data_IF_970040865267
#
_entry.id   IF_970040865267
#
_cell.length_a   1.000
_cell.length_b   1.000
_cell.length_c   1.000
_cell.angle_alpha   90.00
_cell.angle_beta   90.00
_cell.angle_gamma   90.00
#
_symmetry.space_group_name_H-M   'P 1'
#
loop_
_entity.id
_entity.type
_entity.pdbx_description
1 polymer ?
#
# COMPACT_ATOMS: atom_id res chain seq x y z
N UNK A 1 33.06 51.90 -30.66
CA UNK A 1 33.43 51.30 -29.07
C UNK A 1 34.33 50.53 -29.70
N UNK A 2 35.73 50.86 -29.05
CA UNK A 2 37.08 49.68 -28.71
C UNK A 2 36.54 48.03 -28.01
N UNK A 3 36.63 47.23 -28.80
CA UNK A 3 36.37 45.66 -28.21
C UNK A 3 37.41 45.58 -27.29
N UNK A 4 37.31 44.90 -26.34
CA UNK A 4 37.92 44.30 -25.29
C UNK A 4 37.89 43.37 -24.95
N UNK A 5 39.28 42.56 -24.82
CA UNK A 5 39.07 41.00 -23.88
C UNK A 5 38.94 40.73 -22.43
N UNK A 6 37.69 40.50 -22.51
CA UNK A 6 37.00 40.40 -21.41
C UNK A 6 37.42 38.99 -20.13
N UNK A 7 38.51 39.47 -19.96
CA UNK A 7 39.00 38.72 -18.53
C UNK A 7 38.91 38.92 -17.72
N UNK A 8 39.02 38.07 -16.44
CA UNK A 8 38.78 38.65 -15.28
C UNK A 8 39.04 39.86 -14.28
N UNK A 9 40.54 40.37 -14.67
CA UNK A 9 40.95 41.63 -14.53
C UNK A 9 40.13 42.48 -15.44
N UNK A 10 40.33 42.54 -16.54
CA UNK A 10 39.37 43.69 -17.45
C UNK A 10 38.04 43.93 -17.10
N UNK A 11 37.07 42.78 -16.83
CA UNK A 11 36.01 43.01 -16.30
C UNK A 11 35.76 43.83 -15.01
N UNK A 12 36.51 43.59 -13.56
CA UNK A 12 36.34 43.95 -12.63
C UNK A 12 36.68 45.45 -12.60
N UNK A 13 37.70 45.89 -13.07
CA UNK A 13 38.22 47.19 -13.90
C UNK A 13 37.09 48.05 -14.56
N UNK A 14 36.20 47.65 -14.80
CA UNK A 14 34.84 48.14 -15.99
C UNK A 14 34.17 49.34 -14.46
N UNK A 15 34.21 50.38 -14.83
CA UNK A 15 33.50 51.64 -14.04
C UNK A 15 31.97 51.54 -14.13
N UNK A 16 31.45 51.77 -13.44
CA UNK A 16 29.68 52.46 -13.58
C UNK A 16 29.95 53.47 -14.26
N UNK A 17 28.73 53.84 -14.50
CA UNK A 17 28.41 54.97 -15.45
C UNK A 17 27.03 55.30 -14.73
N UNK A 18 26.52 56.40 -13.58
CA UNK A 18 25.49 57.07 -13.48
C UNK A 18 24.81 57.24 -14.47
N UNK A 19 23.10 56.61 -13.51
CA UNK A 19 22.42 56.25 -14.61
C UNK A 19 22.05 55.51 -16.06
N UNK A 20 23.02 55.01 -16.16
CA UNK A 20 23.30 54.14 -17.41
C UNK A 20 23.62 53.21 -17.35
N UNK A 21 23.36 52.09 -17.83
CA UNK A 21 23.65 51.20 -18.16
C UNK A 21 25.01 50.87 -19.96
N UNK A 22 26.10 50.59 -19.35
CA UNK A 22 27.32 50.52 -20.17
C UNK A 22 27.43 48.92 -20.95
N UNK A 23 27.15 48.92 -22.46
CA UNK A 23 27.85 47.36 -22.44
C UNK A 23 28.97 47.67 -23.34
N UNK A 24 30.39 46.74 -22.77
CA UNK A 24 30.94 45.97 -23.14
C UNK A 24 31.36 45.12 -23.90
N UNK A 25 31.93 44.90 -25.43
CA UNK A 25 32.03 43.36 -26.07
C UNK A 25 33.37 43.12 -26.11
N UNK A 26 33.25 42.29 -26.21
CA UNK A 26 34.42 40.89 -26.11
C UNK A 26 35.21 41.13 -27.14
N UNK A 27 36.79 41.64 -27.24
CA UNK A 27 37.54 41.24 -28.90
C UNK A 27 37.76 40.19 -29.50
N UNK A 28 37.70 38.82 -28.89
CA UNK A 28 37.51 37.44 -29.72
C UNK A 28 36.09 37.12 -30.18
N UNK A 29 35.02 36.81 -29.47
CA UNK A 29 33.82 36.33 -29.50
C UNK A 29 32.40 37.66 -29.98
N UNK A 30 32.75 37.07 -31.61
CA UNK A 30 31.53 38.01 -31.71
C UNK A 30 30.49 37.91 -31.24
N UNK A 31 29.64 38.82 -30.59
CA UNK A 31 28.42 38.62 -30.12
C UNK A 31 28.66 38.63 -28.57
N UNK A 32 29.43 38.31 -28.41
CA UNK A 32 29.56 38.26 -26.36
C UNK A 32 29.76 39.40 -25.88
N UNK A 33 29.52 39.86 -24.60
CA UNK A 33 29.53 41.49 -23.84
C UNK A 33 29.53 40.97 -22.57
N UNK A 34 29.97 41.98 -22.04
CA UNK A 34 29.41 42.22 -20.39
C UNK A 34 28.61 43.52 -20.15
N UNK A 35 27.50 43.38 -19.59
CA UNK A 35 26.60 45.04 -19.28
C UNK A 35 26.76 45.18 -17.87
N UNK A 36 27.61 46.08 -17.63
CA UNK A 36 27.29 47.11 -16.20
C UNK A 36 26.55 48.18 -15.39
N UNK A 37 25.98 47.94 -15.06
CA UNK A 37 24.68 48.65 -14.19
C UNK A 37 24.70 49.86 -13.54
N UNK A 38 24.09 50.58 -13.45
CA UNK A 38 24.64 52.11 -12.65
C UNK A 38 24.90 51.46 -10.99
N UNK A 39 23.95 50.46 -10.51
CA UNK A 39 24.59 49.76 -9.03
C UNK A 39 25.72 48.77 -9.31
N UNK A 40 26.89 48.99 -9.96
CA UNK A 40 27.90 48.42 -10.16
C UNK A 40 27.85 46.92 -10.95
N UNK A 41 26.76 46.26 -10.62
CA UNK A 41 26.44 44.97 -11.06
C UNK A 41 26.54 44.53 -12.52
N UNK A 42 27.29 43.18 -13.00
CA UNK A 42 27.83 42.74 -13.97
C UNK A 42 27.50 41.43 -14.83
N UNK A 43 26.81 41.66 -15.17
CA UNK A 43 26.39 40.49 -15.83
C UNK A 43 26.98 40.31 -17.85
N UNK A 44 27.28 38.94 -17.81
CA UNK A 44 27.65 38.54 -19.28
C UNK A 44 26.35 38.10 -19.94
N UNK A 45 26.07 38.35 -21.41
CA UNK A 45 25.65 38.43 -22.49
C UNK A 45 26.07 37.75 -23.82
N UNK A 46 25.13 36.77 -24.55
CA UNK A 46 25.38 37.08 -25.73
C UNK A 46 24.69 37.37 -26.50
N UNK A 47 24.59 38.07 -27.88
CA UNK A 47 23.99 38.34 -28.91
C UNK A 47 24.30 37.71 -30.10
N UNK A 48 23.08 37.33 -30.70
CA UNK A 48 23.26 36.26 -32.42
C UNK A 48 22.29 36.66 -33.00
N UNK A 49 22.05 36.35 -33.86
CA UNK A 49 21.21 36.10 -35.34
C UNK A 49 20.52 34.46 -34.77
N UNK A 50 19.15 34.16 -35.39
CA UNK A 50 18.30 33.10 -35.18
C UNK A 50 17.42 33.18 -35.97
N UNK A 51 17.00 32.87 -37.06
CA UNK A 51 15.79 32.67 -37.78
C UNK A 51 15.40 33.91 -38.33
N UNK A 52 16.81 35.03 -39.21
CA UNK A 52 16.78 36.23 -39.22
C UNK A 52 15.87 37.07 -37.86
N UNK A 53 16.23 36.39 -36.61
CA UNK A 53 15.74 37.58 -35.69
C UNK A 53 17.28 37.75 -34.75
N UNK A 54 17.57 38.79 -34.24
CA UNK A 54 18.55 39.18 -33.35
C UNK A 54 18.14 38.88 -32.12
N UNK A 55 18.40 37.76 -31.35
CA UNK A 55 18.01 36.92 -30.16
C UNK A 55 19.38 37.15 -29.12
N UNK A 56 19.29 38.23 -28.11
CA UNK A 56 20.35 38.25 -26.80
C UNK A 56 20.07 37.44 -25.33
N UNK A 57 20.82 36.24 -25.18
CA UNK A 57 20.79 35.36 -23.99
C UNK A 57 21.72 35.95 -22.93
N UNK A 58 21.40 36.09 -21.74
CA UNK A 58 22.03 36.29 -20.42
C UNK A 58 22.84 34.70 -19.76
N UNK A 59 24.06 34.98 -19.71
CA UNK A 59 24.74 33.67 -19.31
C UNK A 59 25.06 33.69 -18.03
N UNK A 60 24.57 34.94 -17.40
CA UNK A 60 24.97 34.64 -15.79
C UNK A 60 25.66 36.26 -15.21
N UNK A 61 25.15 36.48 -14.17
CA UNK A 61 26.06 37.77 -13.10
C UNK A 61 27.59 37.53 -12.95
N UNK A 62 28.63 38.51 -12.65
CA UNK A 62 29.97 38.05 -12.42
C UNK A 62 29.79 37.57 -10.58
N UNK A 63 30.33 36.61 -10.61
CA UNK A 63 30.05 36.43 -9.14
C UNK A 63 29.61 35.26 -8.67
N UNK A 64 28.31 34.59 -9.80
CA UNK A 64 28.05 33.60 -9.90
C UNK A 64 28.94 32.76 -10.98
N UNK A 65 29.39 33.24 -12.02
CA UNK A 65 30.17 32.87 -13.47
C UNK A 65 31.19 33.57 -13.26
N UNK A 66 32.05 33.07 -13.76
CA UNK A 66 33.74 33.80 -14.11
C UNK A 66 33.74 34.08 -15.38
N UNK A 67 34.88 34.96 -15.34
CA UNK A 67 34.73 35.61 -17.52
C UNK A 67 35.28 34.42 -17.72
N UNK A 68 36.09 33.04 -17.61
CA UNK A 68 36.73 32.49 -18.41
C UNK A 68 35.39 30.95 -18.74
N UNK A 69 34.56 30.89 -17.50
CA UNK A 69 33.01 30.53 -17.89
C UNK A 69 32.40 31.06 -18.58
N UNK A 70 31.86 32.03 -18.29
CA UNK A 70 31.11 33.42 -19.17
C UNK A 70 31.81 32.82 -21.21
N UNK A 71 32.50 33.46 -21.25
CA UNK A 71 33.35 33.16 -22.53
C UNK A 71 33.62 31.61 -23.13
N UNK A 72 33.78 30.79 -22.33
CA UNK A 72 33.37 29.34 -23.24
C UNK A 72 31.70 28.63 -23.09
N UNK A 73 30.71 29.64 -22.20
CA UNK A 73 29.27 29.69 -22.54
C UNK A 73 29.11 30.12 -23.77
N UNK A 74 29.84 31.80 -24.33
CA UNK A 74 28.99 32.45 -25.23
C UNK A 74 30.14 31.86 -26.58
N UNK A 75 30.86 30.86 -26.51
CA UNK A 75 31.11 30.10 -27.86
C UNK A 75 30.35 28.91 -27.93
N UNK A 76 29.72 28.46 -27.20
CA UNK A 76 28.58 27.17 -26.96
C UNK A 76 27.13 27.65 -27.52
N UNK A 77 26.90 29.14 -27.16
CA UNK A 77 25.58 29.86 -27.62
C UNK A 77 25.93 29.88 -28.88
N UNK A 78 27.18 30.58 -29.55
CA UNK A 78 27.31 30.77 -30.49
C UNK A 78 27.33 30.24 -31.61
N UNK A 79 27.89 28.66 -31.15
CA UNK A 79 27.76 27.15 -31.95
C UNK A 79 26.45 26.72 -32.06
N UNK A 80 25.80 26.90 -30.96
CA UNK A 80 23.96 26.50 -31.61
C UNK A 80 23.26 27.60 -32.12
N UNK A 81 23.74 28.97 -32.11
CA UNK A 81 22.83 29.41 -33.29
C UNK A 81 22.95 29.57 -34.53
N UNK A 82 24.23 28.97 -35.14
CA UNK A 82 24.98 29.01 -36.48
C UNK A 82 24.61 27.60 -36.77
N UNK A 83 24.04 26.79 -35.94
CA UNK A 83 23.62 25.40 -36.52
C UNK A 83 21.87 25.33 -36.08
N UNK A 84 21.17 27.09 -36.30
CA UNK A 84 19.76 26.85 -36.35
C UNK A 84 19.02 26.65 -34.50
N UNK A 85 20.20 26.21 -33.94
CA UNK A 85 19.36 26.02 -32.14
C UNK A 85 19.52 27.28 -31.44
N UNK A 86 17.96 26.82 -30.87
CA UNK A 86 17.48 28.01 -29.86
C UNK A 86 18.69 27.89 -28.76
N UNK A 87 19.37 28.26 -28.38
CA UNK A 87 20.11 28.69 -27.28
C UNK A 87 19.54 29.27 -25.70
N UNK A 88 18.35 29.46 -25.60
CA UNK A 88 17.67 30.28 -24.60
C UNK A 88 17.54 28.92 -23.62
N UNK A 89 17.63 29.32 -22.52
CA UNK A 89 17.39 28.07 -21.68
C UNK A 89 15.72 27.90 -22.16
N UNK A 90 15.34 26.52 -22.56
CA UNK A 90 14.30 26.04 -22.88
C UNK A 90 13.32 26.33 -21.87
N UNK A 91 12.34 27.11 -22.10
CA UNK A 91 11.06 26.92 -21.81
C UNK A 91 10.71 25.58 -22.97
N UNK A 92 11.07 24.75 -22.44
CA UNK A 92 10.81 23.29 -23.05
C UNK A 92 9.46 23.50 -23.27
N UNK A 93 9.01 23.48 -24.24
CA UNK A 93 7.68 23.50 -24.31
C UNK A 93 7.14 22.06 -23.86
N UNK A 94 6.29 22.50 -22.45
CA UNK A 94 5.61 21.28 -21.87
C UNK A 94 5.13 20.58 -22.95
N UNK A 95 5.95 19.06 -23.19
CA UNK A 95 5.80 17.45 -23.41
C UNK A 95 4.62 17.93 -21.98
N UNK A 96 3.33 18.07 -21.85
CA UNK A 96 2.49 17.79 -20.88
C UNK A 96 2.92 17.30 -19.97
N UNK A 97 3.99 17.69 -18.84
CA UNK A 97 4.64 16.72 -17.95
C UNK A 97 3.58 15.98 -17.16
N UNK A 98 3.62 15.03 -17.36
CA UNK A 98 2.88 14.21 -16.60
C UNK A 98 2.79 14.69 -15.16
N UNK A 99 1.14 14.60 -14.84
CA UNK A 99 1.12 15.02 -13.70
C UNK A 99 1.20 14.05 -12.28
N UNK A 100 1.23 14.56 -11.05
CA UNK A 100 1.54 13.59 -10.09
C UNK A 100 0.06 13.08 -9.90
N UNK A 101 -1.06 13.56 -10.19
CA UNK A 101 -2.33 12.96 -10.41
C UNK A 101 -2.47 11.51 -11.76
N UNK A 102 -1.50 11.68 -12.86
CA UNK A 102 -1.42 10.84 -13.80
C UNK A 102 -0.88 9.66 -13.43
N UNK A 103 0.38 10.24 -12.51
CA UNK A 103 1.37 8.76 -12.05
C UNK A 103 0.52 8.25 -10.98
N UNK A 104 -0.34 8.61 -9.81
CA UNK A 104 -0.73 7.98 -9.03
C UNK A 104 -2.64 7.57 -10.06
N UNK A 105 -3.31 7.77 -11.11
CA UNK A 105 -4.23 7.08 -11.92
C UNK A 105 -3.44 6.35 -12.59
N UNK A 106 -2.43 6.31 -13.24
CA UNK A 106 -1.55 5.13 -13.81
C UNK A 106 -1.02 4.00 -13.08
N UNK A 107 -0.63 4.26 -11.96
CA UNK A 107 -1.25 3.24 -10.73
C UNK A 107 -1.93 2.06 -10.42
N UNK A 108 -3.03 3.17 -10.29
CA UNK A 108 -4.45 2.11 -10.14
C UNK A 108 -5.00 1.36 -11.34
N UNK A 109 -4.21 2.06 -12.29
CA UNK A 109 -4.65 1.23 -13.93
C UNK A 109 -4.06 -0.02 -13.89
N UNK A 110 -2.88 0.12 -13.54
CA UNK A 110 -1.91 -0.74 -13.19
C UNK A 110 -2.41 -1.80 -12.73
N UNK A 111 -2.83 -1.98 -11.52
CA UNK A 111 -3.53 -2.90 -10.36
C UNK A 111 -4.69 -3.26 -10.98
N UNK A 112 -5.77 -2.78 -11.57
CA UNK A 112 -6.72 -3.26 -12.18
C UNK A 112 -6.30 -3.99 -13.48
N UNK A 113 -5.37 -3.98 -14.21
CA UNK A 113 -4.67 -4.48 -15.12
C UNK A 113 -4.23 -5.73 -14.13
N UNK A 114 -3.53 -6.01 -13.44
CA UNK A 114 -3.07 -6.86 -12.30
C UNK A 114 -4.11 -7.77 -11.64
N UNK A 115 -5.17 -7.63 -11.97
CA UNK A 115 -6.23 -8.17 -11.34
C UNK A 115 -6.38 -7.92 -9.69
N UNK A 116 -5.25 -6.80 -9.22
CA UNK A 116 -5.74 -6.61 -7.79
C UNK A 116 -7.08 -6.39 -7.25
N UNK A 117 -7.97 -6.99 -6.46
CA UNK A 117 -8.60 -7.21 -5.59
C UNK A 117 -8.69 -5.48 -5.12
N UNK A 118 -7.42 -5.22 -4.55
CA UNK A 118 -7.34 -3.83 -3.80
C UNK A 118 -7.43 -2.71 -4.29
N UNK A 119 -7.12 -2.62 -6.06
CA UNK A 119 -7.24 -1.52 -6.49
C UNK A 119 -8.20 -0.50 -6.71
N UNK A 120 -9.87 -1.20 -6.66
CA UNK A 120 -10.77 -0.16 -6.09
C UNK A 120 -10.84 0.53 -4.63
N UNK A 121 -10.32 -0.15 -3.76
CA UNK A 121 -9.91 0.47 -2.38
C UNK A 121 -8.80 1.64 -1.97
N UNK A 122 -7.63 1.51 -3.01
CA UNK A 122 -6.55 2.52 -3.43
C UNK A 122 -7.14 3.75 -4.14
N UNK A 123 -8.09 3.10 -4.79
CA UNK A 123 -8.32 4.58 -5.88
C UNK A 123 -9.10 5.13 -5.29
N UNK A 124 -10.02 4.73 -3.87
CA UNK A 124 -10.64 5.71 -3.37
C UNK A 124 -10.25 6.69 -2.42
N UNK A 125 -8.62 5.74 -1.58
CA UNK A 125 -8.24 6.08 -0.73
C UNK A 125 -7.24 7.70 -1.06
N UNK A 126 -6.91 7.23 -2.76
CA UNK A 126 -5.97 8.39 -3.55
C UNK A 126 -7.10 9.31 -3.89
N UNK A 127 -8.42 9.39 -3.82
CA UNK A 127 -9.20 10.53 -4.09
C UNK A 127 -9.30 11.08 -3.41
N UNK A 128 -9.87 10.64 -2.01
CA UNK A 128 -9.99 11.15 -0.70
C UNK A 128 -8.83 11.98 -0.13
N UNK A 129 -7.81 11.32 0.09
CA UNK A 129 -6.61 11.79 1.01
C UNK A 129 -5.54 12.09 0.31
N UNK A 130 -5.54 12.24 -0.92
CA UNK A 130 -4.67 12.93 -2.09
C UNK A 130 -4.71 13.80 -3.30
N UNK A 131 -6.11 13.33 -4.46
CA UNK A 131 -6.59 14.27 -5.18
C UNK A 131 -7.23 15.18 -4.66
N UNK A 132 -8.47 15.26 -3.46
CA UNK A 132 -9.35 16.49 -3.35
C UNK A 132 -8.73 16.98 -2.05
N UNK A 133 -7.82 16.44 -1.46
CA UNK A 133 -7.29 17.04 -0.34
C UNK A 133 -5.82 18.18 -0.69
N UNK A 134 -5.28 17.52 -1.99
CA UNK A 134 -3.77 18.36 -1.99
C UNK A 134 -3.92 18.54 -3.81
N UNK A 135 -5.09 19.45 -4.03
CA UNK A 135 -5.30 20.21 -5.61
C UNK A 135 -3.98 20.22 -6.04
N UNK A 136 -3.01 21.26 -5.50
CA UNK A 136 -2.37 21.78 -6.31
C UNK A 136 -1.05 20.74 -6.56
N UNK A 137 -1.19 19.78 -5.98
CA UNK A 137 0.11 18.85 -5.53
C UNK A 137 -0.15 17.96 -6.51
N UNK A 138 -1.74 17.56 -6.78
CA UNK A 138 -2.74 16.72 -7.65
C UNK A 138 -1.99 17.18 -9.34
N UNK A 139 -1.71 18.68 -9.34
CA UNK A 139 -1.97 18.72 -10.42
C UNK A 139 0.06 19.39 -11.01
N UNK A 140 0.70 19.06 -10.02
CA UNK A 140 2.00 19.58 -10.17
C UNK A 140 2.85 18.10 -11.20
N UNK A 141 3.44 18.74 -11.97
CA UNK A 141 4.59 17.82 -12.44
C UNK A 141 5.14 16.48 -11.68
N UNK A 142 4.97 15.28 -12.14
CA UNK A 142 5.51 14.29 -11.42
C UNK A 142 6.80 14.65 -11.00
N UNK A 143 7.40 14.97 -12.17
CA UNK A 143 9.10 14.87 -12.51
C UNK A 143 9.74 16.15 -11.27
N UNK A 144 8.59 17.17 -10.98
CA UNK A 144 9.03 18.15 -9.95
C UNK A 144 8.47 18.17 -8.79
N UNK A 145 8.20 16.70 -8.13
CA UNK A 145 7.55 15.99 -6.86
C UNK A 145 8.55 16.13 -6.15
N UNK A 146 8.78 16.43 -4.88
CA UNK A 146 9.69 16.54 -3.62
C UNK A 146 9.23 15.74 -2.85
N UNK A 147 10.99 15.47 -1.79
CA UNK A 147 10.03 14.69 -0.86
C UNK A 147 9.21 15.31 0.38
N UNK A 148 9.61 16.80 0.47
CA UNK A 148 8.79 17.52 1.35
C UNK A 148 6.89 17.78 0.47
N UNK A 149 7.19 17.65 -0.46
CA UNK A 149 5.39 17.81 -0.89
C UNK A 149 4.78 15.76 -0.92
N UNK A 150 5.67 14.91 -0.33
CA UNK A 150 5.40 13.71 0.01
C UNK A 150 5.26 13.55 1.18
N UNK A 151 5.94 14.31 1.96
CA UNK A 151 5.83 14.37 3.18
C UNK A 151 4.44 15.66 3.68
N UNK A 152 4.07 16.20 3.07
CA UNK A 152 2.66 17.17 3.28
C UNK A 152 1.58 15.96 3.64
N UNK A 153 1.60 15.29 2.25
CA UNK A 153 0.54 14.45 2.11
C UNK A 153 0.54 13.22 3.41
N UNK A 154 1.31 12.87 3.60
CA UNK A 154 1.37 11.83 4.81
C UNK A 154 1.40 12.47 6.37
N UNK A 155 2.26 13.67 5.86
CA UNK A 155 2.18 14.44 7.51
C UNK A 155 0.85 14.85 7.75
N UNK A 156 -0.15 14.89 7.07
CA UNK A 156 -1.38 15.51 7.30
C UNK A 156 -2.15 14.18 8.11
N UNK A 157 -2.22 13.58 7.18
CA UNK A 157 -3.09 12.43 7.82
C UNK A 157 -2.56 11.85 9.36
N UNK A 158 -1.10 12.05 9.41
CA UNK A 158 -0.94 11.37 10.84
C UNK A 158 -1.03 12.63 11.66
N UNK A 159 -0.92 13.96 11.60
CA UNK A 159 -1.94 14.66 12.45
C UNK A 159 -2.82 14.66 12.98
N UNK A 160 -3.79 13.95 12.00
CA UNK A 160 -5.22 13.74 12.22
C UNK A 160 -5.34 12.16 13.00
N UNK A 161 -4.69 11.90 13.46
CA UNK A 161 -4.45 10.66 14.72
C UNK A 161 -4.55 9.40 13.36
N UNK A 162 -4.25 9.22 12.07
CA UNK A 162 -4.51 8.24 11.47
C UNK A 162 -3.33 7.33 10.83
N UNK A 163 -2.65 6.92 11.79
CA UNK A 163 -1.08 6.43 11.13
C UNK A 163 -1.35 5.38 10.05
N UNK A 164 -2.17 4.29 10.05
CA UNK A 164 -2.33 3.12 9.18
C UNK A 164 -2.65 3.46 8.24
N UNK A 165 -3.82 5.21 7.79
CA UNK A 165 -4.16 5.34 6.25
C UNK A 165 -2.73 5.98 6.11
N UNK A 166 -2.20 6.96 6.77
CA UNK A 166 -1.08 7.44 6.46
C UNK A 166 0.20 6.77 5.72
N UNK A 167 0.76 5.42 6.59
CA UNK A 167 1.36 4.62 6.04
C UNK A 167 0.89 3.92 5.20
N UNK A 168 -0.36 3.45 4.25
CA UNK A 168 -0.53 3.38 3.24
C UNK A 168 -0.72 4.29 2.31
N UNK A 169 -1.13 5.57 2.29
CA UNK A 169 -0.90 6.55 1.06
C UNK A 169 0.86 7.04 1.14
N UNK A 170 1.60 6.61 2.30
CA UNK A 170 3.40 6.46 2.16
C UNK A 170 3.56 5.37 1.07
N UNK A 171 2.92 4.42 1.58
CA UNK A 171 3.55 3.13 0.29
C UNK A 171 3.16 3.36 -0.96
N UNK A 172 1.77 3.80 -0.98
CA UNK A 172 1.21 3.99 -2.46
C UNK A 172 2.13 4.99 -3.39
N UNK A 173 2.52 6.19 -2.38
CA UNK A 173 3.04 7.38 -3.51
C UNK A 173 4.75 6.57 -3.66
N UNK A 174 5.29 6.14 -2.70
CA UNK A 174 6.50 5.27 -3.21
C UNK A 174 6.50 4.02 -4.00
N UNK A 175 5.38 3.08 -4.20
CA UNK A 175 5.28 1.94 -4.59
C UNK A 175 5.01 2.65 -6.30
N UNK A 176 4.04 3.83 -6.68
CA UNK A 176 3.68 4.59 -7.88
C UNK A 176 4.86 5.18 -8.88
N UNK A 177 5.37 5.60 -8.18
CA UNK A 177 6.83 6.58 -8.23
C UNK A 177 8.02 5.43 -8.95
N UNK A 178 8.09 4.33 -8.13
CA UNK A 178 9.23 3.02 -8.40
C UNK A 178 8.70 2.00 -9.89
N UNK A 179 7.44 1.78 -9.57
CA UNK A 179 6.75 1.70 -10.57
C UNK A 179 6.43 2.10 -12.01
N UNK A 180 6.17 3.57 -12.09
CA UNK A 180 6.92 4.36 -12.99
C UNK A 180 8.43 4.09 -13.56
N UNK A 181 9.41 4.49 -13.00
CA UNK A 181 11.14 4.08 -13.38
C UNK A 181 10.71 2.90 -13.72
N UNK A 182 10.38 1.45 -13.46
CA UNK A 182 10.41 -0.11 -13.86
C UNK A 182 9.75 0.13 -15.07
N UNK A 183 8.51 0.07 -15.59
CA UNK A 183 7.86 0.44 -16.53
C UNK A 183 8.63 0.65 -17.99
N UNK A 184 9.67 1.64 -17.83
CA UNK A 184 10.56 2.13 -19.09
C UNK A 184 11.06 1.09 -19.75
N UNK A 185 11.51 0.09 -18.96
CA UNK A 185 11.84 -1.33 -19.54
C UNK A 185 11.38 -2.24 -19.37
N UNK A 186 10.17 -2.30 -19.60
CA UNK A 186 9.50 -3.26 -18.80
C UNK A 186 8.13 -3.05 -20.37
N UNK A 187 8.14 -4.20 -21.65
CA UNK A 187 6.86 -4.05 -22.43
C UNK A 187 5.26 -4.47 -21.76
N UNK A 188 5.75 -5.33 -20.99
CA UNK A 188 4.11 -5.99 -20.46
C UNK A 188 3.60 -4.91 -19.17
N UNK A 189 4.66 -3.44 -18.93
CA UNK A 189 3.41 -2.19 -18.26
C UNK A 189 2.75 -1.94 -19.11
N UNK A 190 1.39 -0.90 -18.33
CA UNK A 190 0.45 -0.56 -19.02
C UNK A 190 1.33 1.30 -19.58
N UNK A 191 0.82 1.48 -20.91
CA UNK A 191 1.47 2.51 -22.21
C UNK A 191 1.45 3.71 -20.64
N UNK A 192 0.25 4.37 -20.31
CA UNK A 192 0.17 4.72 -19.26
C UNK A 192 1.29 4.91 -18.03
N UNK A 193 1.91 4.17 -17.64
CA UNK A 193 3.49 3.90 -17.26
C UNK A 193 4.06 4.47 -17.61
N UNK A 194 4.12 3.69 -18.55
CA UNK A 194 5.93 4.03 -19.50
C UNK A 194 5.98 5.41 -19.89
N UNK A 195 5.16 5.91 -20.68
CA UNK A 195 4.90 7.59 -20.82
C UNK A 195 4.81 8.45 -20.23
N UNK A 196 5.55 8.53 -18.90
CA UNK A 196 5.12 9.53 -17.53
C UNK A 196 6.91 9.84 -17.64
N UNK A 197 7.64 9.41 -18.05
CA UNK A 197 9.24 9.59 -17.88
C UNK A 197 10.17 9.83 -16.89
N UNK A 198 9.37 9.31 -15.68
CA UNK A 198 9.84 9.05 -14.43
C UNK A 198 11.42 9.09 -13.86
N UNK A 199 12.73 9.49 -13.85
CA UNK A 199 13.71 9.00 -13.55
C UNK A 199 14.17 9.06 -12.36
N UNK A 200 13.31 9.47 -11.10
CA UNK A 200 13.78 9.52 -9.81
C UNK A 200 12.63 9.31 -8.88
N UNK A 201 12.83 8.77 -7.58
CA UNK A 201 11.62 8.47 -6.74
C UNK A 201 11.92 8.94 -5.37
N UNK A 202 11.29 10.76 -5.76
CA UNK A 202 11.03 11.59 -3.97
C UNK A 202 10.73 10.56 -2.74
N UNK A 203 10.06 9.61 -2.85
CA UNK A 203 9.30 9.47 -2.03
C UNK A 203 10.11 7.95 -1.46
N UNK A 204 11.03 7.69 -2.33
CA UNK A 204 12.22 6.25 -1.79
C UNK A 204 12.51 6.10 -0.87
N UNK A 205 13.24 7.44 0.74
CA UNK A 205 13.67 7.72 1.72
C UNK A 205 12.26 8.00 2.79
N UNK A 206 11.06 7.72 2.33
CA UNK A 206 10.21 8.12 3.46
C UNK A 206 10.21 6.77 4.10
N UNK A 207 10.34 7.08 5.47
CA UNK A 207 9.86 6.19 6.55
C UNK A 207 8.66 5.70 6.93
N UNK A 208 8.59 4.47 7.62
CA UNK A 208 7.32 3.79 7.45
C UNK A 208 6.60 4.51 8.87
N UNK A 209 5.85 5.13 8.75
CA UNK A 209 4.82 5.75 9.55
C UNK A 209 4.23 4.53 11.52
N UNK A 210 5.09 5.60 12.76
CA UNK A 210 5.37 4.89 13.65
C UNK A 210 3.86 4.85 14.24
N UNK A 211 3.32 3.84 14.63
CA UNK A 211 2.22 3.18 15.48
C UNK A 211 0.98 2.66 14.14
N UNK A 212 1.45 2.69 13.04
CA UNK A 212 1.01 2.09 11.74
C UNK A 212 0.61 0.24 12.11
N UNK A 213 1.53 -0.11 12.55
CA UNK A 213 1.17 -1.47 12.89
C UNK A 213 0.97 -1.98 14.49
N UNK A 214 0.82 -1.05 15.43
CA UNK A 214 0.21 -1.91 16.44
C UNK A 214 -0.93 -2.50 16.65
N UNK A 215 -0.97 -4.01 16.33
CA UNK A 215 -1.95 -4.95 16.90
C UNK A 215 -2.35 -5.01 17.56
N UNK A 216 -3.70 -4.68 17.74
CA UNK A 216 -4.30 -4.60 18.71
C UNK A 216 -4.60 -6.48 19.22
N UNK A 217 -3.78 -7.42 19.32
CA UNK A 217 -3.88 -8.64 19.40
C UNK A 217 -3.71 -9.31 21.02
N UNK A 218 -4.75 -9.26 21.13
CA UNK A 218 -5.31 -9.77 22.67
C UNK A 218 -6.35 -10.96 21.88
N UNK A 219 -5.69 -12.63 22.71
CA UNK A 219 -6.49 -13.35 22.67
C UNK A 219 -7.55 -13.33 24.09
N UNK A 220 -8.93 -13.56 23.78
CA UNK A 220 -9.37 -14.03 25.19
C UNK A 220 -9.12 -14.60 25.90
N UNK A 221 -10.32 -14.62 27.26
CA UNK A 221 -9.79 -16.00 28.22
C UNK A 221 -10.71 -16.96 28.13
N UNK A 222 -10.17 -18.38 28.56
CA UNK A 222 -11.37 -19.29 28.09
C UNK A 222 -13.09 -18.83 28.70
N UNK A 223 -12.58 -17.90 30.21
CA UNK A 223 -14.33 -17.62 30.53
C UNK A 223 -14.73 -16.49 29.37
N UNK A 224 -14.05 -15.45 29.25
CA UNK A 224 -14.54 -14.52 28.12
C UNK A 224 -14.86 -15.10 26.87
N UNK A 225 -14.25 -15.87 25.81
CA UNK A 225 -14.19 -17.02 25.16
C UNK A 225 -15.90 -17.73 25.00
N UNK A 226 -16.19 -18.61 26.19
CA UNK A 226 -17.00 -19.29 26.40
C UNK A 226 -17.84 -18.25 26.68
N UNK A 227 -18.22 -16.92 26.98
CA UNK A 227 -19.31 -15.81 27.49
C UNK A 227 -19.39 -15.06 26.28
N UNK A 228 -18.18 -14.91 25.05
CA UNK A 228 -18.93 -14.57 23.71
C UNK A 228 -19.76 -16.11 23.39
N UNK A 229 -19.44 -17.19 23.58
CA UNK A 229 -19.84 -18.66 22.60
C UNK A 229 -21.62 -18.59 22.92
N UNK A 230 -21.14 -18.19 24.14
CA UNK A 230 -23.26 -18.16 24.78
C UNK A 230 -23.85 -16.86 24.01
N UNK A 231 -23.42 -16.15 24.27
CA UNK A 231 -24.10 -14.87 23.21
C UNK A 231 -24.16 -15.36 21.71
N UNK A 232 -23.28 -16.08 21.08
CA UNK A 232 -23.48 -16.13 19.77
C UNK A 232 -24.82 -17.25 19.83
N UNK A 233 -24.78 -17.96 20.37
CA UNK A 233 -25.41 -19.10 20.44
C UNK A 233 -27.27 -18.18 21.12
N UNK A 234 -27.50 -17.25 21.29
CA UNK A 234 -28.95 -16.55 21.91
C UNK A 234 -28.96 -15.62 20.69
N UNK A 235 -28.30 -15.26 19.55
CA UNK A 235 -28.31 -14.49 18.70
C UNK A 235 -29.80 -15.03 17.85
N UNK A 236 -30.72 -14.07 16.79
CA UNK A 236 -31.55 -14.29 16.05
C UNK A 236 -30.71 -15.07 14.75
N UNK A 237 -31.48 -15.58 14.17
CA UNK A 237 -30.80 -15.56 12.68
C UNK A 237 -31.02 -14.54 11.94
N UNK A 238 -29.87 -14.79 10.86
CA UNK A 238 -29.48 -15.09 10.68
C UNK A 238 -27.27 -15.22 11.19
N UNK A 239 -27.57 -13.68 12.09
CA UNK A 239 -26.64 -13.35 13.03
C UNK A 239 -26.01 -14.63 14.06
N UNK A 240 -26.61 -15.55 14.40
CA UNK A 240 -26.37 -16.73 14.80
C UNK A 240 -25.34 -17.59 14.37
N UNK A 241 -26.17 -18.20 13.27
CA UNK A 241 -24.94 -19.27 12.31
C UNK A 241 -24.21 -18.40 11.76
N UNK A 242 -23.80 -17.30 11.33
CA UNK A 242 -22.79 -16.25 10.63
C UNK A 242 -21.64 -16.54 11.55
N UNK A 243 -21.96 -16.29 12.93
CA UNK A 243 -20.84 -16.02 14.18
C UNK A 243 -20.53 -16.98 14.39
N UNK A 244 -21.28 -18.59 14.49
CA UNK A 244 -21.21 -19.72 14.67
C UNK A 244 -20.37 -20.20 14.03
N UNK A 245 -20.77 -20.04 12.52
CA UNK A 245 -19.43 -20.81 11.14
C UNK A 245 -18.14 -19.74 11.64
N UNK A 246 -18.33 -18.52 11.80
CA UNK A 246 -16.86 -17.51 12.00
C UNK A 246 -16.04 -18.27 12.97
N UNK A 247 -16.78 -18.96 14.23
CA UNK A 247 -16.01 -19.96 15.01
C UNK A 247 -15.41 -21.08 15.04
N UNK A 248 -16.23 -21.56 14.35
CA UNK A 248 -16.04 -23.52 14.22
C UNK A 248 -15.27 -23.41 12.75
N UNK A 249 -15.01 -22.79 12.30
CA UNK A 249 -14.01 -23.05 11.12
C UNK A 249 -13.00 -22.28 11.39
N UNK A 250 -12.60 -22.08 12.97
CA UNK A 250 -11.48 -21.43 13.35
C UNK A 250 -11.33 -19.97 13.16
N UNK A 251 -12.21 -19.11 13.02
CA UNK A 251 -12.26 -17.79 12.98
C UNK A 251 -11.54 -16.92 11.59
N UNK A 252 -12.00 -18.15 10.62
CA UNK A 252 -11.50 -17.25 9.05
C UNK A 252 -11.85 -15.76 8.66
N UNK A 253 -10.58 -15.21 7.98
CA UNK A 253 -11.01 -13.92 7.93
C UNK A 253 -12.21 -13.59 6.94
N UNK A 254 -13.05 -12.72 7.66
CA UNK A 254 -14.06 -12.54 7.10
C UNK A 254 -14.43 -11.93 5.33
N UNK A 255 -13.35 -11.52 5.00
CA UNK A 255 -13.42 -11.37 3.32
C UNK A 255 -13.28 -12.47 2.69
N UNK A 256 -12.71 -13.64 3.40
CA UNK A 256 -12.89 -14.90 2.72
C UNK A 256 -13.94 -15.64 2.89
N UNK A 257 -14.81 -15.93 4.29
CA UNK A 257 -15.79 -16.27 4.32
C UNK A 257 -17.23 -15.59 3.70
N UNK A 258 -16.87 -14.32 3.13
CA UNK A 258 -18.40 -13.28 2.31
C UNK A 258 -17.99 -13.71 0.97
N UNK A 259 -17.29 -15.02 0.29
CA UNK A 259 -17.47 -15.33 -0.94
C UNK A 259 -17.92 -16.62 -0.95
N UNK A 260 -18.00 -17.77 -0.26
CA UNK A 260 -18.32 -18.71 0.04
C UNK A 260 -19.48 -18.74 -0.70
N UNK A 261 -20.00 -19.72 -1.63
CA UNK A 261 -21.39 -19.93 -2.30
C UNK A 261 -21.59 -21.49 -1.81
N UNK A 262 -23.03 -21.96 -1.87
CA UNK A 262 -23.20 -23.29 -1.98
C UNK A 262 -22.83 -24.25 -2.65
N UNK A 263 -21.54 -24.02 -3.50
CA UNK A 263 -21.08 -24.49 -4.67
C UNK A 263 -19.54 -24.94 -3.81
N UNK A 264 -19.05 -24.21 -3.23
CA UNK A 264 -18.05 -24.38 -2.76
C UNK A 264 -18.57 -25.43 -1.29
N UNK A 265 -19.18 -25.31 -1.12
CA UNK A 265 -19.75 -26.74 -0.06
C UNK A 265 -19.94 -28.07 -0.36
N UNK A 266 -19.22 -29.17 0.22
CA UNK A 266 -19.18 -30.56 -0.02
C UNK A 266 -19.82 -31.26 0.78
N UNK A 267 -20.47 -32.26 0.76
CA UNK A 267 -21.51 -32.60 1.74
C UNK A 267 -20.86 -34.35 2.25
N UNK A 268 -20.59 -34.53 0.73
CA UNK A 268 -20.46 -36.14 1.00
C UNK A 268 -19.01 -36.21 1.97
N UNK A 269 -17.57 -35.03 1.34
CA UNK A 269 -16.92 -34.77 2.14
C UNK A 269 -16.57 -34.11 2.87
N UNK A 270 -17.70 -33.39 4.50
CA UNK A 270 -18.40 -32.43 4.78
C UNK A 270 -16.97 -31.74 4.91
N UNK A 271 -16.90 -30.47 4.05
CA UNK A 271 -16.04 -29.01 3.78
C UNK A 271 -16.37 -27.81 2.96
N UNK A 272 -15.48 -27.13 3.33
CA UNK A 272 -15.50 -25.68 2.76
C UNK A 272 -14.82 -25.31 2.25
N UNK A 273 -14.48 -24.82 0.86
CA UNK A 273 -13.49 -24.54 0.49
C UNK A 273 -13.48 -23.15 0.20
N UNK A 274 -12.33 -22.27 0.72
CA UNK A 274 -12.37 -20.58 0.48
C UNK A 274 -10.97 -20.21 -0.10
N UNK A 275 -10.84 -19.16 -0.88
CA UNK A 275 -10.07 -18.79 -2.07
C UNK A 275 -9.13 -17.57 -0.94
N UNK A 276 -7.24 -17.88 -0.22
CA UNK A 276 -6.63 -17.28 -0.13
C UNK A 276 -5.85 -16.26 -1.04
N UNK A 277 -6.28 -15.23 -1.02
CA UNK A 277 -5.14 -14.13 -1.53
C UNK A 277 -4.44 -13.70 -1.59
N UNK A 278 -3.95 -13.77 -0.06
CA UNK A 278 -3.27 -12.91 0.88
C UNK A 278 -1.18 -13.70 0.13
N UNK A 279 -0.62 -12.67 0.39
CA UNK A 279 0.76 -13.12 -0.06
C UNK A 279 0.87 -12.58 -1.57
N UNK A 280 2.18 -12.82 -2.21
CA UNK A 280 2.40 -12.32 -3.74
C UNK A 280 2.54 -13.72 -4.62
N UNK A 281 0.80 -14.07 -4.69
CA UNK A 281 0.19 -15.14 -5.42
C UNK A 281 -0.53 -14.23 -6.90
N UNK A 282 -0.37 -15.36 -8.09
CA UNK A 282 -1.06 -14.76 -9.38
C UNK A 282 -2.29 -15.13 -8.81
N UNK A 283 -2.54 -16.68 -8.74
CA UNK A 283 -4.03 -17.42 -7.98
C UNK A 283 -4.37 -17.61 -6.72
N UNK A 284 -5.21 -17.16 -6.18
CA UNK A 284 -5.50 -17.38 -5.09
C UNK A 284 -5.51 -19.16 -4.53
N UNK A 285 -4.90 -19.23 -3.80
CA UNK A 285 -4.99 -20.21 -2.84
C UNK A 285 -5.85 -21.26 -2.28
N UNK A 286 -6.48 -22.00 -3.03
CA UNK A 286 -8.18 -23.03 -2.40
C UNK A 286 -7.08 -23.38 -1.01
N UNK A 287 -7.91 -23.04 -0.40
CA UNK A 287 -7.97 -23.59 1.25
C UNK A 287 -8.82 -23.91 1.89
N UNK A 288 -9.41 -25.49 1.74
CA UNK A 288 -10.49 -26.52 2.47
C UNK A 288 -10.43 -27.12 3.64
N UNK A 289 -11.81 -26.48 4.31
CA UNK A 289 -11.83 -26.44 5.68
C UNK A 289 -13.15 -27.44 6.08
N UNK A 290 -12.43 -28.31 6.85
CA UNK A 290 -13.68 -29.23 7.07
C UNK A 290 -14.52 -29.07 7.88
N UNK A 291 -15.84 -29.47 8.23
CA UNK A 291 -17.03 -28.90 8.62
C UNK A 291 -17.43 -29.91 9.62
N UNK A 292 -17.79 -29.56 10.74
CA UNK A 292 -18.49 -29.78 11.63
C UNK A 292 -20.11 -30.36 11.63
N UNK A 293 -20.82 -31.45 12.00
CA UNK A 293 -21.98 -31.12 12.34
C UNK A 293 -22.98 -30.17 12.27
N UNK A 294 -22.49 -29.62 13.63
CA UNK A 294 -22.65 -28.10 13.74
C UNK A 294 -22.83 -26.95 12.69
N UNK A 295 -21.76 -27.08 12.10
CA UNK A 295 -21.55 -26.40 10.62
C UNK A 295 -22.60 -26.22 9.68
N UNK A 296 -22.68 -27.61 9.30
CA UNK A 296 -23.84 -27.75 8.70
C UNK A 296 -24.81 -27.17 8.78
N UNK A 297 -24.92 -27.99 10.09
CA UNK A 297 -26.87 -27.10 10.42
C UNK A 297 -26.98 -25.87 10.51
N UNK A 298 -25.52 -24.78 11.29
CA UNK A 298 -25.43 -23.38 10.94
C UNK A 298 -25.76 -22.95 9.13
N UNK A 299 -25.29 -23.71 8.60
CA UNK A 299 -25.72 -23.31 7.13
C UNK A 299 -26.69 -23.93 6.60
N UNK A 300 -27.65 -24.28 6.97
CA UNK A 300 -28.76 -25.09 6.77
C UNK A 300 -29.74 -24.32 7.20
N UNK A 301 -29.63 -23.81 8.33
CA UNK A 301 -30.29 -22.33 9.23
C UNK A 301 -30.70 -21.54 8.23
N UNK A 302 -29.49 -20.67 7.58
CA UNK A 302 -29.13 -19.77 6.99
C UNK A 302 -29.71 -19.51 5.44
N UNK A 303 -29.27 -20.46 5.01
CA UNK A 303 -29.27 -20.98 3.49
C UNK A 303 -30.45 -20.92 2.73
N UNK A 304 -30.90 -20.07 1.70
CA UNK A 304 -32.45 -19.98 1.61
C UNK A 304 -32.25 -20.32 -0.36
N UNK A 305 -33.49 -19.21 -1.05
CA UNK A 305 -33.16 -19.54 -2.71
C UNK A 305 -32.05 -19.05 -3.37
N UNK A 306 -30.97 -18.37 -2.49
CA UNK A 306 -29.99 -18.06 -3.27
C UNK A 306 -28.63 -18.46 -2.88
N UNK A 307 -27.35 -18.43 -3.75
CA UNK A 307 -26.18 -18.74 -3.81
C UNK A 307 -25.15 -18.37 -2.44
N UNK A 308 -25.26 -17.44 -1.77
CA UNK A 308 -24.23 -16.98 -0.80
C UNK A 308 -24.40 -17.94 0.27
N UNK A 309 -23.54 -18.47 1.13
CA UNK A 309 -23.73 -19.37 2.44
C UNK A 309 -23.64 -17.81 3.42
N UNK A 310 -22.71 -17.08 3.38
CA UNK A 310 -22.63 -16.19 4.30
C UNK A 310 -23.16 -14.87 3.93
N UNK A 311 -24.84 -15.06 4.00
CA UNK A 311 -26.05 -13.71 3.60
C UNK A 311 -26.85 -13.99 4.44
N UNK A 312 -27.69 -12.32 4.28
CA UNK A 312 -28.45 -11.87 5.69
C UNK A 312 -29.36 -12.11 4.99
N UNK A 313 -29.77 -12.54 3.45
CA UNK A 313 -30.90 -12.30 2.96
C UNK A 313 -31.26 -13.29 2.22
N UNK A 314 -30.95 -14.42 2.45
CA UNK A 314 -31.23 -16.10 2.30
C UNK A 314 -30.29 -16.25 0.86
N UNK A 315 -29.07 -16.13 1.28
CA UNK A 315 -28.73 -16.46 0.21
C UNK A 315 -28.37 -15.18 -1.17
N UNK A 316 -28.90 -14.19 -1.45
CA UNK A 316 -29.05 -13.67 -2.82
C UNK A 316 -28.18 -12.44 -2.80
N UNK A 317 -27.33 -11.85 -1.64
CA UNK A 317 -26.12 -11.35 -1.70
C UNK A 317 -25.40 -11.60 0.18
N UNK A 318 -24.26 -11.49 -0.17
CA UNK A 318 -23.08 -11.89 0.61
C UNK A 318 -22.89 -10.69 1.67
N UNK A 319 -22.89 -11.02 2.92
CA UNK A 319 -22.81 -10.09 4.40
C UNK A 319 -21.64 -9.03 3.64
N UNK A 320 -21.82 -8.33 4.48
CA UNK A 320 -20.78 -6.82 3.87
C UNK A 320 -19.41 -7.15 4.82
N UNK A 321 -18.01 -6.61 4.72
CA UNK A 321 -16.65 -7.57 5.03
C UNK A 321 -16.47 -6.33 6.40
N UNK A 322 -17.94 -6.60 7.20
CA UNK A 322 -17.44 -5.25 8.56
C UNK A 322 -18.45 -5.88 9.24
N UNK A 323 -19.54 -7.01 8.76
CA UNK A 323 -20.27 -7.25 9.90
C UNK A 323 -20.10 -8.16 10.84
N UNK A 324 -19.65 -9.26 11.01
CA UNK A 324 -18.62 -10.31 11.54
C UNK A 324 -18.38 -9.10 13.08
N UNK A 325 -17.44 -8.19 12.35
CA UNK A 325 -16.84 -7.04 13.92
C UNK A 325 -18.35 -6.08 13.89
N UNK A 326 -19.01 -5.97 13.57
CA UNK A 326 -20.49 -5.59 14.09
C UNK A 326 -20.75 -6.16 15.35
N UNK A 327 -21.43 -7.73 14.80
CA UNK A 327 -21.67 -8.81 15.76
C UNK A 327 -20.96 -8.71 16.99
N UNK A 328 -19.38 -8.74 16.88
CA UNK A 328 -18.64 -8.87 17.98
C UNK A 328 -18.50 -7.98 18.84
N UNK A 329 -18.62 -6.44 18.12
CA UNK A 329 -19.01 -5.27 18.73
C UNK A 329 -20.06 -5.14 19.54
N UNK A 330 -21.58 -5.40 18.84
CA UNK A 330 -22.60 -5.77 20.23
C UNK A 330 -22.56 -6.93 21.03
N UNK A 331 -21.73 -8.13 20.91
CA UNK A 331 -21.57 -9.11 22.09
C UNK A 331 -20.55 -8.34 23.28
N UNK A 332 -19.47 -7.19 22.77
CA UNK A 332 -18.90 -7.53 23.26
C UNK A 332 -19.25 -5.46 24.37
N UNK A 333 -20.20 -5.32 24.42
CA UNK A 333 -20.84 -4.48 24.59
C UNK A 333 -21.63 -5.01 25.91
N UNK A 334 -21.90 -5.98 25.56
CA UNK A 334 -22.88 -6.29 26.35
C UNK A 334 -22.37 -7.16 27.50
N UNK A 335 -20.94 -7.90 27.22
CA UNK A 335 -19.68 -8.72 27.99
C UNK A 335 -19.39 -7.64 28.89
N UNK A 336 -19.18 -6.07 28.33
CA UNK A 336 -18.59 -4.81 29.35
C UNK A 336 -20.29 -4.93 30.22
N UNK A 337 -21.30 -4.73 29.65
CA UNK A 337 -22.25 -4.69 30.79
C UNK A 337 -22.42 -5.17 31.91
N UNK A 338 -21.97 -6.99 31.89
CA UNK A 338 -22.15 -7.40 32.45
C UNK A 338 -20.62 -7.90 33.48
N UNK A 339 -19.42 -7.09 33.54
CA UNK A 339 -18.30 -7.44 33.77
C UNK A 339 -17.59 -8.64 33.75
N UNK A 340 -18.33 -9.21 32.46
CA UNK A 340 -17.20 -10.54 31.91
C UNK A 340 -15.89 -9.82 31.17
N UNK A 341 -15.25 -8.84 31.27
CA UNK A 341 -14.08 -8.60 30.23
C UNK A 341 -13.16 -8.14 30.73
N UNK A 342 -12.19 -9.08 31.02
CA UNK A 342 -10.96 -8.90 31.99
C UNK A 342 -10.18 -8.10 31.33
N UNK A 343 -9.81 -7.63 29.72
CA UNK A 343 -8.80 -7.65 29.33
C UNK A 343 -8.82 -6.35 28.25
N UNK A 344 -10.47 -5.67 28.59
CA UNK A 344 -11.29 -4.63 27.47
C UNK A 344 -11.48 -5.32 26.59
N UNK A 345 -10.94 -4.31 25.22
CA UNK A 345 -11.73 -4.26 23.65
C UNK A 345 -11.09 -5.87 22.69
N UNK A 346 -11.84 -6.34 22.17
CA UNK A 346 -11.73 -7.31 21.49
C UNK A 346 -12.38 -7.17 19.96
N UNK A 347 -11.89 -7.74 19.14
CA UNK A 347 -12.87 -7.70 17.46
C UNK A 347 -13.10 -9.28 17.16
N UNK A 348 -13.27 -9.57 15.42
CA UNK A 348 -13.21 -10.52 14.94
C UNK A 348 -11.89 -11.07 14.92
N UNK A 349 -10.65 -10.46 14.41
CA UNK A 349 -9.67 -10.72 14.50
C UNK A 349 -9.09 -11.20 15.54
N UNK A 350 -8.84 -10.74 16.87
CA UNK A 350 -8.94 -11.02 18.34
C UNK A 350 -9.65 -12.69 18.68
N UNK A 351 -11.26 -12.87 17.85
CA UNK A 351 -11.68 -13.99 18.19
C UNK A 351 -10.14 -15.36 17.38
N UNK A 352 -10.44 -15.02 16.16
CA UNK A 352 -9.50 -15.72 15.64
C UNK A 352 -8.08 -16.31 16.28
N UNK A 353 -7.51 -15.00 16.83
CA UNK A 353 -6.42 -15.12 17.73
C UNK A 353 -6.39 -15.88 19.17
N UNK A 354 -7.81 -15.84 19.59
CA UNK A 354 -8.24 -16.66 20.46
C UNK A 354 -7.86 -18.19 20.28
N UNK A 355 -8.63 -18.21 18.82
CA UNK A 355 -8.88 -19.79 18.54
C UNK A 355 -7.41 -20.44 18.17
N UNK A 356 -6.46 -19.53 17.69
CA UNK A 356 -4.72 -20.39 17.89
C UNK A 356 -4.44 -20.35 18.88
N UNK A 357 -4.49 -19.30 19.78
CA UNK A 357 -3.88 -19.15 21.27
C UNK A 357 -4.49 -20.38 21.78
N UNK A 358 -5.79 -20.60 21.84
CA UNK A 358 -6.51 -21.81 22.82
C UNK A 358 -5.96 -23.13 21.93
N UNK A 359 -6.13 -23.94 20.72
CA UNK A 359 -5.49 -24.22 20.63
C UNK A 359 -4.13 -25.15 21.14
N UNK A 360 -3.20 -24.11 20.44
CA UNK A 360 -1.94 -24.53 21.14
C UNK A 360 -1.56 -24.68 22.60
N UNK A 361 -2.68 -24.04 23.46
CA UNK A 361 -2.09 -23.83 24.66
C UNK A 361 -2.70 -25.40 25.35
N UNK A 362 -2.31 -25.73 26.53
CA UNK A 362 -2.71 -26.84 27.28
C UNK A 362 -4.45 -26.42 27.60
N UNK A 363 -5.25 -27.66 27.34
CA UNK A 363 -4.61 -29.23 27.29
C UNK A 363 -4.38 -29.23 25.42
N UNK A 364 -5.00 -29.40 24.66
CA UNK A 364 -5.56 -28.99 23.45
C UNK A 364 -4.26 -29.49 22.27
N UNK A 365 -3.45 -28.80 22.82
CA UNK A 365 -2.05 -28.38 22.60
C UNK A 365 -1.74 -29.10 20.95
N UNK A 366 -2.18 -28.83 19.69
CA UNK A 366 -2.68 -28.50 18.24
C UNK A 366 -1.04 -27.84 17.47
N UNK A 367 -0.70 -28.24 16.76
CA UNK A 367 0.25 -28.40 16.00
C UNK A 367 0.35 -27.19 15.86
N UNK A 368 1.52 -26.35 15.78
CA UNK A 368 1.64 -25.00 14.61
C UNK A 368 1.38 -25.06 13.64
N UNK A 369 2.24 -26.13 12.90
CA UNK A 369 2.04 -26.22 11.33
C UNK A 369 0.11 -26.89 10.95
N UNK A 370 -0.58 -27.67 12.09
CA UNK A 370 -2.17 -28.03 11.67
C UNK A 370 -2.49 -26.31 11.93
N UNK A 371 -2.23 -25.73 13.07
CA UNK A 371 -2.96 -23.93 13.09
C UNK A 371 -2.43 -23.16 11.50
N UNK A 372 -1.27 -23.46 11.12
CA UNK A 372 -0.69 -22.68 10.05
C UNK A 372 -1.42 -23.20 8.97
N UNK A 373 -2.30 -24.75 8.63
CA UNK A 373 -2.82 -25.11 7.55
C UNK A 373 -4.19 -24.32 7.88
N UNK A 374 -5.12 -24.85 9.22
CA UNK A 374 -6.58 -24.29 9.34
C UNK A 374 -6.13 -23.03 9.72
N UNK A 375 -5.71 -22.09 9.73
CA UNK A 375 -5.57 -20.71 9.31
C UNK A 375 -5.48 -19.89 7.95
N UNK A 376 -4.97 -21.15 7.23
CA UNK A 376 -4.32 -20.51 6.04
C UNK A 376 -2.83 -19.04 6.22
N UNK A 377 -1.98 -19.44 7.12
CA UNK A 377 -0.73 -18.82 7.02
C UNK A 377 0.08 -19.24 5.94
N UNK A 378 0.58 -18.32 5.41
CA UNK A 378 1.79 -18.79 4.72
C UNK A 378 2.82 -19.39 5.52
N UNK A 379 3.09 -20.80 4.66
CA UNK A 379 4.20 -21.85 5.09
C UNK A 379 5.12 -21.05 4.61
N UNK A 380 6.00 -20.61 5.60
CA UNK A 380 7.15 -19.60 4.68
C UNK A 380 8.48 -20.41 4.38
N UNK A 381 8.81 -21.64 4.77
CA UNK A 381 9.67 -22.83 4.56
C UNK A 381 9.72 -23.45 3.32
N UNK A 382 10.47 -23.37 2.79
CA UNK A 382 11.26 -23.91 1.40
C UNK A 382 10.58 -25.63 0.89
N UNK A 383 10.86 -26.04 2.50
CA UNK A 383 10.07 -27.70 2.30
C UNK A 383 8.51 -27.47 2.50
N UNK A 384 8.02 -26.61 2.83
CA UNK A 384 6.26 -26.95 3.01
C UNK A 384 5.74 -26.38 1.40
N UNK A 385 6.26 -25.63 0.84
CA UNK A 385 6.13 -25.17 -0.70
C UNK A 385 6.21 -26.39 -1.67
N UNK A 386 7.60 -27.33 -1.54
CA UNK A 386 7.92 -27.70 -2.73
C UNK A 386 7.84 -29.55 -2.22
N UNK A 387 7.50 -30.16 -0.74
CA UNK A 387 7.64 -31.40 -0.48
C UNK A 387 6.33 -31.86 0.21
N UNK A 388 5.86 -30.96 1.02
CA UNK A 388 4.68 -31.15 1.97
C UNK A 388 3.08 -30.93 0.88
N UNK A 389 2.51 -32.23 0.38
CA UNK A 389 1.58 -32.30 -0.32
C UNK A 389 0.19 -33.05 0.24
N UNK A 390 0.80 -33.41 1.90
CA UNK A 390 -0.73 -33.10 2.67
C UNK A 390 -1.44 -32.08 2.89
N UNK A 391 -2.94 -32.61 2.84
CA UNK A 391 -3.78 -31.46 3.06
C UNK A 391 -4.14 -31.37 4.46
N UNK A 392 -3.67 -32.17 5.57
CA UNK A 392 -4.25 -32.06 7.14
C UNK A 392 -5.66 -31.92 7.18
N UNK A 393 -6.40 -32.37 6.48
CA UNK A 393 -7.66 -32.46 6.52
C UNK A 393 -8.26 -33.10 8.32
N UNK A 394 -7.52 -34.24 8.55
CA UNK A 394 -7.95 -35.35 9.33
C UNK A 394 -7.42 -34.58 11.15
N UNK A 395 -6.51 -33.89 10.76
CA UNK A 395 -5.66 -32.81 11.85
C UNK A 395 -6.41 -31.75 11.90
N UNK A 396 -6.75 -30.74 10.75
CA UNK A 396 -7.83 -30.02 11.19
C UNK A 396 -9.06 -30.19 11.23
N UNK A 397 -9.83 -31.32 11.41
CA UNK A 397 -10.82 -31.92 11.70
C UNK A 397 -10.77 -32.08 13.51
N UNK A 398 -9.67 -32.64 13.55
CA UNK A 398 -9.61 -33.15 15.24
C UNK A 398 -9.61 -31.31 16.22
N UNK A 399 -8.77 -30.60 15.31
CA UNK A 399 -8.20 -29.61 16.07
C UNK A 399 -10.02 -28.50 16.04
N UNK A 400 -10.64 -28.76 15.10
CA UNK A 400 -12.15 -28.38 15.32
C UNK A 400 -12.91 -28.81 16.31
N UNK A 401 -13.06 -29.83 15.95
CA UNK A 401 -13.67 -30.83 17.74
C UNK A 401 -13.29 -30.14 18.43
N UNK A 402 -12.11 -30.51 18.89
CA UNK A 402 -11.44 -29.63 20.11
C UNK A 402 -11.72 -27.89 20.62
N UNK A 403 -11.83 -27.72 19.46
CA UNK A 403 -12.66 -25.90 19.65
C UNK A 403 -14.21 -25.70 19.80
N UNK A 404 -14.71 -26.79 19.37
CA UNK A 404 -16.09 -26.89 19.63
C UNK A 404 -16.15 -27.07 21.59
N UNK A 405 -15.48 -28.45 21.68
CA UNK A 405 -15.70 -28.85 23.07
C UNK A 405 -15.19 -28.00 23.72
N UNK A 406 -14.26 -27.36 23.69
CA UNK A 406 -13.83 -25.74 24.80
C UNK A 406 -14.38 -24.77 24.66
N UNK A 407 -15.49 -24.20 23.51
CA UNK A 407 -16.59 -23.01 23.88
C UNK A 407 -17.61 -24.13 24.38
N UNK A 408 -17.93 -24.93 24.01
CA UNK A 408 -19.25 -25.73 25.14
C UNK A 408 -19.36 -26.21 26.13
N UNK A 409 -17.85 -26.10 26.66
CA UNK A 409 -17.52 -26.21 28.05
C UNK A 409 -17.60 -28.05 28.68
N UNK A 410 -17.38 -28.53 27.19
CA UNK A 410 -17.56 -30.51 27.31
C UNK A 410 -16.26 -30.65 28.06
N UNK A 411 -15.99 -31.68 28.97
CA UNK A 411 -14.63 -32.36 29.34
C UNK A 411 -13.73 -32.92 28.21
N UNK A 412 -12.63 -32.36 29.00
CA UNK A 412 -11.20 -32.30 27.97
C UNK A 412 -11.35 -34.19 27.79
N UNK A 413 -10.83 -34.75 26.15
CA UNK A 413 -10.55 -35.83 25.66
C UNK A 413 -9.98 -37.14 26.55
N UNK A 414 -10.23 -37.51 27.76
CA UNK A 414 -8.95 -38.04 28.34
C UNK A 414 -8.16 -38.76 27.44
N UNK A 415 -7.54 -39.34 26.94
CA UNK A 415 -6.47 -40.18 26.66
C UNK A 415 -6.55 -41.64 27.44
N UNK A 416 -7.31 -42.62 27.35
CA UNK A 416 -6.95 -43.55 27.69
C UNK A 416 -5.94 -43.89 28.21
N UNK A 417 -5.52 -44.31 29.21
CA UNK A 417 -4.21 -44.60 29.48
C UNK A 417 -4.00 -46.17 29.64
N UNK A 418 -3.43 -46.68 28.81
CA UNK A 418 -3.50 -48.22 28.91
C UNK A 418 -2.02 -48.56 29.14
N UNK A 419 -2.48 -49.06 30.53
CA UNK A 419 -1.11 -49.50 31.48
C UNK A 419 -1.17 -50.74 30.75
N UNK A 420 0.68 -50.97 30.68
CA UNK A 420 1.30 -51.93 30.16
C UNK A 420 1.56 -53.05 30.95
N UNK A 421 0.79 -53.83 31.33
CA UNK A 421 1.26 -54.98 32.17
C UNK A 421 2.54 -55.29 32.13
N UNK A 422 3.66 -54.84 33.39
CA UNK A 422 5.02 -55.19 32.84
C UNK A 422 5.72 -56.90 32.91
N UNK A 423 5.88 -57.31 31.94
CA UNK A 423 6.21 -58.81 32.01
C UNK A 423 6.96 -59.27 33.91
N UNK A 424 6.24 -60.40 34.39
CA UNK A 424 6.52 -61.14 35.45
C UNK A 424 8.08 -61.52 34.69
N UNK A 425 8.93 -61.18 35.82
CA UNK A 425 10.20 -61.39 35.40
C UNK A 425 10.34 -63.26 36.02
#
# INVERSE_FOLDING_TARGET
>A
MSKLKLTKTVVEKLQPVEDKQVVYWDSDIVGFGVRVSPGGSRAFFYQGRLNGKIKKITIGKLGRITAEAARKDAKRIQSMMELGQDPSPSKEKTQESATFGDLMSAYVELLEQQGKMSARNVKNQIARDIEKAFPKLWGKPATNMTLDDCMSIVGRLKDEDKPRQADKIRSYIRTAFSEAINARGDVNMPASMRRLNITFNPARDMRKVKGSSNAKDRALTLAEFRAYWRRVKALPEPHRSLAMLHVLTGGQRQQQLTRVTLHDIDRDAPSMQILDYKGRRTEPRIHVIPLLPESLSAIDRITGGGEYVFSCTGGEKPIHNVFLNDIVKRIRTDMGKAGELEKGHFTAGSIRATVETRLIAKPYRVGSDVLGQLLSHGTGGVQQRHYQHHNFFDEKLDALEKLQRMVEGQPEPSGQVIEFKRASA
#
